data_IF_554595387167
#
_entry.id   IF_554595387167
#
_cell.length_a   1.000
_cell.length_b   1.000
_cell.length_c   1.000
_cell.angle_alpha   90.00
_cell.angle_beta   90.00
_cell.angle_gamma   90.00
#
_symmetry.space_group_name_H-M   'P 1'
#
loop_
_entity.id
_entity.type
_entity.pdbx_description
1 polymer ?
#
# COMPACT_ATOMS: atom_id res chain seq x y z
N UNK A 1 -3.69 84.59 123.61
CA UNK A 1 -4.23 85.74 122.75
C UNK A 1 -4.52 84.25 121.47
N UNK A 2 -5.66 83.87 121.39
CA UNK A 2 -6.19 82.84 120.62
C UNK A 2 -5.74 82.91 119.00
N UNK A 3 -6.25 84.70 118.91
CA UNK A 3 -5.56 84.34 117.31
C UNK A 3 -4.41 84.93 116.82
N UNK A 4 -3.20 84.53 117.81
CA UNK A 4 -1.58 84.88 117.21
C UNK A 4 -1.44 83.17 117.01
N UNK A 5 -1.93 81.99 117.97
CA UNK A 5 -1.85 80.36 117.34
C UNK A 5 -2.53 80.53 116.05
N UNK A 6 -3.85 81.34 115.60
CA UNK A 6 -4.43 80.90 114.40
C UNK A 6 -3.04 81.39 113.05
N UNK A 7 -2.91 82.57 113.70
CA UNK A 7 -2.07 83.05 112.33
C UNK A 7 -0.57 82.48 112.33
N UNK A 8 -0.12 81.74 113.22
CA UNK A 8 0.66 80.82 112.98
C UNK A 8 0.58 79.69 112.47
N UNK A 9 -0.67 79.06 112.65
CA UNK A 9 -1.36 77.78 111.97
C UNK A 9 -1.49 77.92 110.59
N UNK A 10 -2.45 78.85 110.34
CA UNK A 10 -2.93 79.62 108.86
C UNK A 10 -0.98 79.91 107.96
N UNK A 11 -0.13 80.17 108.43
CA UNK A 11 0.87 80.51 107.91
C UNK A 11 1.99 78.74 107.66
N UNK A 12 1.62 78.17 108.67
CA UNK A 12 2.37 76.87 108.40
C UNK A 12 1.18 76.18 107.64
N UNK A 13 0.30 76.10 107.52
CA UNK A 13 -0.84 75.38 106.35
C UNK A 13 0.17 76.12 105.33
N UNK A 14 -0.19 77.45 105.17
CA UNK A 14 0.12 77.99 103.73
C UNK A 14 1.60 77.69 103.47
N UNK A 15 2.51 77.36 103.66
CA UNK A 15 3.77 77.38 103.57
C UNK A 15 3.87 75.76 103.46
N UNK A 16 3.25 74.69 103.73
CA UNK A 16 2.86 73.70 103.30
C UNK A 16 2.38 73.30 102.16
N UNK A 17 0.79 74.03 101.88
CA UNK A 17 -0.06 74.13 100.65
C UNK A 17 1.65 74.60 99.48
N UNK A 18 2.61 75.66 99.91
CA UNK A 18 3.26 75.81 98.51
C UNK A 18 4.26 74.55 98.43
N UNK A 19 4.81 73.84 99.60
CA UNK A 19 5.70 72.52 98.97
C UNK A 19 4.95 71.94 98.63
N UNK A 20 3.73 71.27 99.08
CA UNK A 20 2.90 70.74 98.01
C UNK A 20 2.73 70.87 96.61
N UNK A 21 2.00 72.31 96.25
CA UNK A 21 1.95 73.09 95.22
C UNK A 21 3.43 72.54 93.74
N UNK A 22 4.60 73.00 94.74
CA UNK A 22 5.84 72.71 94.17
C UNK A 22 6.41 71.16 93.58
N UNK A 23 6.07 70.20 94.65
CA UNK A 23 5.89 69.15 94.41
C UNK A 23 5.37 68.43 93.50
N UNK A 24 4.21 68.80 93.12
CA UNK A 24 2.80 68.47 92.23
C UNK A 24 3.16 69.03 90.69
N UNK A 25 3.58 70.31 90.73
CA UNK A 25 4.19 71.05 89.05
C UNK A 25 5.47 70.50 89.29
N UNK A 26 6.33 70.08 89.90
CA UNK A 26 7.68 68.65 89.37
C UNK A 26 6.95 67.49 88.81
N UNK A 27 6.04 67.10 89.68
CA UNK A 27 5.66 65.78 88.95
C UNK A 27 4.91 65.80 87.77
N UNK A 28 3.92 66.77 87.48
CA UNK A 28 3.63 67.20 86.56
C UNK A 28 4.31 67.28 85.22
N UNK A 29 5.29 67.87 85.39
CA UNK A 29 6.44 68.40 84.46
C UNK A 29 7.23 67.30 84.18
N UNK A 30 6.97 66.46 85.27
CA UNK A 30 8.26 64.95 84.49
C UNK A 30 7.12 63.87 83.58
N UNK A 31 6.22 63.78 84.07
CA UNK A 31 5.23 62.79 83.77
C UNK A 31 4.65 63.38 82.09
N UNK A 32 4.98 64.85 82.06
CA UNK A 32 4.61 65.58 80.73
C UNK A 32 5.70 64.98 79.64
N UNK A 33 7.13 65.32 79.93
CA UNK A 33 8.09 65.13 79.38
C UNK A 33 7.98 63.36 79.11
N UNK A 34 7.99 62.41 79.96
CA UNK A 34 7.50 61.32 80.19
C UNK A 34 6.59 60.64 78.80
N UNK A 35 5.32 61.80 78.70
CA UNK A 35 4.07 61.07 78.06
C UNK A 35 4.71 61.48 76.44
N UNK A 36 4.98 62.63 76.15
CA UNK A 36 5.99 62.88 74.83
C UNK A 36 7.02 62.17 74.61
N UNK A 37 8.05 61.99 75.29
CA UNK A 37 8.84 60.95 74.97
C UNK A 37 8.24 59.42 74.58
N UNK A 38 7.13 58.99 75.38
CA UNK A 38 6.61 57.81 74.80
C UNK A 38 5.62 57.65 73.98
N UNK A 39 5.16 58.56 73.55
CA UNK A 39 4.14 59.56 72.50
C UNK A 39 5.37 59.15 71.01
N UNK A 40 6.61 59.64 70.88
CA UNK A 40 7.30 59.38 69.73
C UNK A 40 7.85 57.99 69.68
N UNK A 41 7.98 57.47 70.85
CA UNK A 41 8.55 56.05 70.75
C UNK A 41 7.21 55.24 70.07
N UNK A 42 5.89 55.50 70.50
CA UNK A 42 5.07 54.85 69.71
C UNK A 42 4.89 54.89 68.39
N UNK A 43 5.14 56.81 67.75
CA UNK A 43 5.25 56.62 66.57
C UNK A 43 5.94 55.90 65.84
N UNK A 44 7.29 56.08 66.33
CA UNK A 44 8.44 54.63 65.57
C UNK A 44 8.07 53.13 65.82
N UNK A 45 7.58 53.22 66.66
CA UNK A 45 7.68 51.75 66.85
C UNK A 45 6.46 51.24 65.66
N UNK A 46 5.00 52.36 65.89
CA UNK A 46 4.17 52.11 64.22
C UNK A 46 4.74 51.64 63.08
N UNK A 47 5.40 52.86 62.74
CA UNK A 47 6.63 52.83 61.26
C UNK A 47 6.90 51.91 61.02
N UNK A 48 7.52 51.36 61.90
CA UNK A 48 8.73 50.27 62.12
C UNK A 48 8.02 48.77 61.91
N UNK A 49 6.60 49.19 62.83
CA UNK A 49 5.63 47.38 62.69
C UNK A 49 4.82 48.01 60.68
N UNK A 50 4.97 48.78 60.20
CA UNK A 50 3.99 48.60 59.56
C UNK A 50 4.96 48.42 58.02
N UNK A 51 6.36 49.07 58.52
CA UNK A 51 7.40 48.55 57.37
C UNK A 51 8.16 46.83 57.41
N UNK A 52 8.32 46.35 58.29
CA UNK A 52 7.73 45.06 58.76
C UNK A 52 6.90 44.02 58.33
N UNK A 53 5.84 45.04 58.22
CA UNK A 53 4.38 44.04 57.45
C UNK A 53 4.45 43.54 56.21
N UNK A 54 5.09 45.05 55.66
CA UNK A 54 5.29 45.15 54.26
C UNK A 54 6.39 44.42 53.70
N UNK A 55 7.60 44.20 54.24
CA UNK A 55 8.39 43.51 53.75
C UNK A 55 8.03 41.87 53.92
N UNK A 56 7.35 41.48 54.76
CA UNK A 56 6.51 40.25 55.50
C UNK A 56 5.87 39.44 54.33
N UNK A 57 4.67 40.16 53.93
CA UNK A 57 3.83 40.32 52.82
C UNK A 57 4.94 39.89 51.30
N UNK A 58 6.14 40.64 51.05
CA UNK A 58 6.54 40.61 50.06
C UNK A 58 7.49 39.07 50.11
N UNK A 59 8.22 38.56 50.94
CA UNK A 59 8.78 37.52 51.45
C UNK A 59 7.81 36.07 51.66
N UNK A 60 6.14 36.51 51.58
CA UNK A 60 5.34 35.39 51.51
C UNK A 60 5.32 35.39 50.06
N UNK A 61 5.03 36.70 49.47
CA UNK A 61 5.01 36.50 47.89
C UNK A 61 5.96 35.50 47.13
N UNK A 62 7.32 35.72 47.64
CA UNK A 62 8.62 35.15 47.04
C UNK A 62 8.41 34.26 47.14
N UNK A 63 7.70 34.04 48.11
CA UNK A 63 7.79 32.36 48.44
C UNK A 63 6.80 31.51 47.71
N UNK A 64 5.34 32.06 47.47
CA UNK A 64 4.43 31.38 47.07
C UNK A 64 4.80 31.45 45.16
N UNK A 65 5.39 32.21 44.99
CA UNK A 65 6.46 32.35 43.12
C UNK A 65 7.34 30.88 43.52
N UNK A 66 7.97 31.25 44.36
CA UNK A 66 8.68 29.64 44.41
C UNK A 66 8.08 28.70 44.47
N UNK A 67 7.25 28.11 45.29
CA UNK A 67 6.56 27.06 45.39
C UNK A 67 5.93 26.64 44.69
N UNK A 68 5.01 27.32 42.83
CA UNK A 68 4.30 27.09 42.62
C UNK A 68 5.07 26.41 41.10
N UNK A 69 7.01 27.48 41.23
CA UNK A 69 7.64 26.94 40.29
C UNK A 69 8.46 25.42 40.50
N UNK A 70 8.51 25.37 41.74
CA UNK A 70 9.06 24.18 41.71
C UNK A 70 7.98 22.57 42.05
N UNK A 71 6.83 22.62 42.24
CA UNK A 71 5.84 21.87 41.65
C UNK A 71 5.73 21.66 40.44
N UNK A 72 5.84 22.75 39.63
CA UNK A 72 5.63 22.97 38.29
C UNK A 72 7.01 21.59 37.74
N UNK A 73 8.29 22.19 38.07
CA UNK A 73 9.32 21.72 38.02
C UNK A 73 9.45 20.24 38.37
N UNK A 74 8.80 19.99 39.31
CA UNK A 74 8.44 18.19 40.51
C UNK A 74 7.66 17.41 39.08
N UNK A 75 6.33 17.97 39.10
CA UNK A 75 5.59 17.56 37.81
C UNK A 75 6.30 17.44 36.43
N UNK A 76 6.58 18.30 35.38
CA UNK A 76 7.28 18.01 34.64
C UNK A 76 8.56 16.83 34.88
N UNK A 77 9.79 17.37 35.29
CA UNK A 77 10.65 16.12 35.82
C UNK A 77 10.17 14.62 36.03
N UNK A 78 8.91 14.43 36.54
CA UNK A 78 8.12 13.56 36.92
C UNK A 78 7.67 12.58 35.34
N UNK A 79 7.19 13.32 34.60
CA UNK A 79 6.40 13.35 33.08
C UNK A 79 7.39 12.54 32.63
N UNK A 80 8.45 13.30 32.29
CA UNK A 80 9.57 13.22 31.42
C UNK A 80 10.03 11.79 31.86
N UNK A 81 10.42 11.67 32.96
CA UNK A 81 10.97 10.43 34.10
C UNK A 81 10.09 9.29 33.03
N UNK A 82 8.60 9.54 33.40
CA UNK A 82 7.27 8.40 32.99
C UNK A 82 7.88 8.42 31.61
N UNK A 83 7.61 9.32 30.72
CA UNK A 83 8.13 8.70 29.33
C UNK A 83 9.24 8.11 28.88
N UNK A 84 10.37 8.48 29.93
CA UNK A 84 11.49 8.07 29.23
C UNK A 84 11.37 6.53 29.71
N UNK A 85 10.87 6.02 31.10
CA UNK A 85 10.56 4.75 31.33
C UNK A 85 9.95 4.14 30.58
N UNK A 86 8.92 4.14 30.39
CA UNK A 86 7.35 3.80 29.34
C UNK A 86 8.42 3.47 27.77
N UNK A 87 9.01 4.28 27.04
CA UNK A 87 9.77 4.12 26.07
C UNK A 87 10.48 2.95 26.23
N UNK A 88 11.43 3.17 27.23
CA UNK A 88 12.33 2.08 27.42
C UNK A 88 11.90 0.72 27.17
N UNK A 89 10.77 0.69 27.93
CA UNK A 89 9.88 -0.71 28.42
C UNK A 89 9.55 -1.34 27.05
N UNK A 90 8.78 -0.41 26.48
CA UNK A 90 7.93 -0.83 25.42
C UNK A 90 9.42 -1.11 24.27
N UNK A 91 10.56 -0.04 24.16
CA UNK A 91 11.54 -0.78 23.32
C UNK A 91 11.71 -2.07 23.65
N UNK A 92 12.60 -2.39 24.49
CA UNK A 92 12.68 -3.67 25.48
C UNK A 92 12.10 -4.27 25.00
N UNK A 93 10.71 -4.58 25.25
CA UNK A 93 9.68 -5.57 25.29
C UNK A 93 9.58 -6.11 23.89
N UNK A 94 9.18 -4.97 22.86
CA UNK A 94 9.42 -5.07 21.44
C UNK A 94 10.59 -5.92 20.95
N UNK A 95 11.83 -5.58 20.98
CA UNK A 95 13.02 -6.31 20.81
C UNK A 95 12.99 -7.40 20.85
N UNK A 96 12.41 -8.19 22.65
CA UNK A 96 12.41 -9.40 23.02
C UNK A 96 11.67 -10.19 22.28
N UNK A 97 10.20 -9.92 22.05
CA UNK A 97 9.33 -10.57 20.93
C UNK A 97 9.60 -10.29 19.64
N UNK A 98 10.34 -9.70 18.85
CA UNK A 98 10.81 -9.48 17.15
C UNK A 98 12.18 -10.44 17.49
N UNK A 99 13.09 -10.89 18.47
CA UNK A 99 13.94 -11.46 18.13
C UNK A 99 13.77 -13.04 19.35
N UNK A 100 12.38 -13.08 19.43
CA UNK A 100 11.71 -14.44 19.77
C UNK A 100 11.68 -15.55 18.44
N UNK A 101 12.05 -16.27 19.06
CA UNK A 101 12.39 -17.88 17.90
C UNK A 101 11.45 -17.64 16.89
N UNK A 102 10.10 -17.74 17.87
CA UNK A 102 8.87 -17.92 17.43
C UNK A 102 8.28 -17.04 16.35
N UNK A 103 8.57 -16.05 16.50
CA UNK A 103 8.33 -14.49 15.55
C UNK A 103 9.27 -14.92 14.23
N UNK A 104 10.17 -15.18 14.81
CA UNK A 104 11.13 -15.17 13.41
C UNK A 104 10.44 -16.58 12.37
N UNK A 105 10.69 -17.53 13.54
CA UNK A 105 9.82 -18.68 12.92
C UNK A 105 8.46 -18.62 11.85
N UNK A 106 7.44 -17.42 12.50
CA UNK A 106 6.16 -17.18 12.02
C UNK A 106 6.66 -16.75 10.44
N UNK A 107 7.64 -15.37 10.86
CA UNK A 107 7.66 -14.67 9.54
C UNK A 107 8.26 -15.66 8.71
N UNK A 108 9.24 -16.71 8.70
CA UNK A 108 9.71 -17.50 7.69
C UNK A 108 8.59 -18.49 6.96
N UNK A 109 7.77 -18.53 7.80
CA UNK A 109 6.39 -19.57 7.38
C UNK A 109 5.67 -18.77 6.73
N UNK A 110 5.41 -17.23 6.86
CA UNK A 110 5.10 -16.51 6.22
C UNK A 110 5.70 -16.28 4.47
N UNK A 111 6.81 -16.04 4.65
CA UNK A 111 7.55 -15.91 3.30
C UNK A 111 7.51 -17.13 2.44
N UNK A 112 7.63 -17.93 2.97
CA UNK A 112 7.38 -19.21 2.67
C UNK A 112 5.93 -19.27 1.88
N UNK A 113 4.83 -19.00 2.32
CA UNK A 113 3.51 -19.12 2.18
C UNK A 113 3.43 -18.34 0.80
N UNK A 114 4.27 -17.13 1.17
CA UNK A 114 4.09 -16.20 -0.26
C UNK A 114 4.36 -16.53 -1.36
N UNK A 115 5.98 -17.12 -1.21
CA UNK A 115 6.51 -17.37 -2.45
C UNK A 115 6.01 -18.93 -3.02
N UNK A 116 5.13 -19.85 -1.93
CA UNK A 116 4.57 -21.04 -2.92
C UNK A 116 2.89 -20.44 -3.78
N UNK A 117 2.35 -19.77 -2.76
CA UNK A 117 1.17 -18.89 -3.87
C UNK A 117 1.60 -18.06 -4.77
N UNK A 118 2.95 -17.21 -4.65
CA UNK A 118 3.48 -17.13 -6.31
C UNK A 118 3.48 -17.77 -7.36
N UNK A 119 4.24 -18.90 -6.60
CA UNK A 119 4.52 -19.80 -7.79
C UNK A 119 3.21 -21.01 -8.40
N UNK A 120 2.27 -20.88 -7.64
CA UNK A 120 0.99 -21.84 -7.98
C UNK A 120 0.02 -21.03 -9.07
N UNK A 121 0.32 -19.56 -8.49
CA UNK A 121 -0.45 -18.28 -9.84
C UNK A 121 0.59 -18.69 -10.79
N UNK A 122 1.84 -18.48 -11.24
CA UNK A 122 2.59 -18.75 -12.51
C UNK A 122 2.32 -20.59 -13.20
N UNK A 123 1.93 -21.19 -12.16
CA UNK A 123 1.70 -22.55 -12.78
C UNK A 123 0.61 -22.66 -13.15
N UNK A 124 -0.49 -21.97 -12.59
CA UNK A 124 -1.64 -21.73 -13.59
C UNK A 124 -1.83 -21.05 -14.52
N UNK A 125 -0.99 -20.15 -14.71
CA UNK A 125 -0.89 -19.23 -15.75
C UNK A 125 -0.19 -20.01 -17.00
N UNK A 126 0.67 -21.05 -16.77
CA UNK A 126 1.02 -21.92 -17.88
C UNK A 126 0.33 -22.99 -17.92
N UNK A 127 -0.40 -23.63 -17.31
CA UNK A 127 -1.59 -24.34 -16.99
C UNK A 127 -2.66 -23.90 -18.50
N UNK A 128 -2.98 -23.10 -18.20
CA UNK A 128 -3.90 -22.32 -19.30
C UNK A 128 -3.62 -21.80 -20.87
N UNK A 129 -2.41 -22.02 -20.73
CA UNK A 129 -1.33 -21.08 -21.70
C UNK A 129 -1.24 -22.85 -22.39
N UNK A 130 -1.04 -23.99 -22.25
CA UNK A 130 -0.90 -25.16 -22.26
C UNK A 130 -2.19 -25.82 -22.99
N UNK A 131 -3.11 -25.63 -22.13
CA UNK A 131 -4.52 -26.04 -22.75
C UNK A 131 -4.76 -25.47 -24.36
N UNK A 132 -4.39 -23.87 -24.02
CA UNK A 132 -5.02 -22.85 -25.47
C UNK A 132 -4.24 -23.31 -26.22
N UNK A 133 -3.00 -24.13 -26.28
CA UNK A 133 -1.86 -24.29 -26.96
C UNK A 133 -2.22 -25.72 -27.77
N UNK A 134 -3.03 -26.52 -27.05
CA UNK A 134 -2.95 -28.32 -27.39
C UNK A 134 -4.12 -28.20 -28.21
N UNK A 135 -5.37 -26.68 -27.60
CA UNK A 135 -6.39 -26.83 -28.58
C UNK A 135 -6.17 -26.35 -30.25
N UNK A 136 -5.16 -25.14 -30.06
CA UNK A 136 -4.91 -25.11 -31.54
C UNK A 136 -4.18 -26.21 -32.36
N UNK A 137 -2.72 -26.46 -31.42
CA UNK A 137 -2.16 -27.93 -32.43
C UNK A 137 -3.48 -28.92 -32.50
N UNK A 138 -4.40 -29.18 -31.79
CA UNK A 138 -5.34 -29.99 -32.63
C UNK A 138 -6.39 -29.94 -33.42
N UNK A 139 -6.93 -28.14 -33.41
CA UNK A 139 -7.23 -27.95 -34.66
C UNK A 139 -6.35 -28.09 -35.87
N UNK A 140 -5.31 -27.73 -36.06
CA UNK A 140 -4.60 -28.00 -36.96
C UNK A 140 -3.90 -29.22 -37.55
N UNK A 141 -3.57 -30.35 -36.64
CA UNK A 141 -3.69 -31.60 -37.02
C UNK A 141 -5.27 -32.29 -37.66
N UNK A 142 -6.39 -31.76 -37.17
CA UNK A 142 -7.83 -32.23 -38.02
C UNK A 142 -7.11 -31.92 -39.11
N UNK A 143 -7.17 -31.02 -39.31
CA UNK A 143 -7.28 -29.51 -40.92
C UNK A 143 -5.93 -30.63 -41.76
N UNK A 144 -4.79 -30.95 -40.99
CA UNK A 144 -3.77 -31.88 -41.57
C UNK A 144 -4.22 -33.03 -42.22
N UNK A 145 -4.97 -33.98 -41.35
CA UNK A 145 -5.49 -34.99 -41.34
C UNK A 145 -6.81 -35.17 -42.91
N UNK A 146 -7.76 -34.42 -42.65
CA UNK A 146 -8.60 -34.10 -43.62
C UNK A 146 -8.09 -33.74 -45.07
N UNK A 147 -6.58 -32.81 -45.14
CA UNK A 147 -6.10 -32.54 -46.16
C UNK A 147 -5.67 -33.78 -47.00
N UNK A 148 -4.69 -34.75 -46.32
CA UNK A 148 -4.00 -35.66 -46.49
C UNK A 148 -4.88 -37.19 -46.98
N UNK A 149 -6.10 -36.94 -46.35
CA UNK A 149 -7.34 -38.05 -46.89
C UNK A 149 -7.67 -37.83 -47.77
N UNK A 150 -7.95 -36.67 -48.18
CA UNK A 150 -8.26 -35.71 -49.48
C UNK A 150 -7.35 -35.99 -50.72
N UNK A 151 -5.98 -36.10 -50.24
CA UNK A 151 -4.82 -35.91 -50.89
C UNK A 151 -5.14 -37.58 -51.63
N UNK A 152 -4.92 -38.56 -50.57
CA UNK A 152 -4.85 -39.70 -50.99
C UNK A 152 -6.17 -40.77 -51.81
N UNK A 153 -7.07 -39.88 -51.58
CA UNK A 153 -8.70 -39.83 -52.38
C UNK A 153 -8.61 -39.75 -53.46
N UNK A 154 -7.43 -38.60 -53.60
CA UNK A 154 -7.49 -38.14 -55.09
C UNK A 154 -5.98 -38.52 -56.20
N UNK A 155 -5.01 -39.08 -55.29
CA UNK A 155 -3.87 -40.09 -55.20
C UNK A 155 -4.97 -42.05 -56.08
N UNK A 156 -5.36 -41.86 -55.06
CA UNK A 156 -6.51 -43.18 -55.95
C UNK A 156 -7.14 -42.72 -56.92
N UNK A 157 -7.96 -41.52 -57.08
CA UNK A 157 -8.29 -41.52 -58.59
C UNK A 157 -7.18 -41.52 -59.39
N UNK A 158 -6.58 -40.59 -59.46
CA UNK A 158 -5.47 -40.64 -60.61
C UNK A 158 -4.56 -42.00 -61.02
N UNK A 159 -4.98 -43.21 -60.08
CA UNK A 159 -4.51 -44.68 -60.42
C UNK A 159 -5.57 -44.99 -60.83
N UNK A 160 -6.89 -44.44 -61.23
CA UNK A 160 -8.18 -44.85 -62.22
C UNK A 160 -7.95 -44.16 -63.73
N UNK A 161 -8.44 -44.84 -64.68
CA UNK A 161 -9.23 -44.43 -66.10
C UNK A 161 -10.41 -42.50 -65.59
N UNK A 162 -9.26 -41.95 -65.87
CA UNK A 162 -10.02 -40.66 -66.20
C UNK A 162 -10.19 -39.77 -67.05
N UNK A 163 -11.12 -38.76 -67.36
CA UNK A 163 -10.94 -37.93 -68.38
C UNK A 163 -11.30 -36.30 -67.89
N UNK A 164 -10.97 -35.26 -68.53
CA UNK A 164 -10.81 -34.13 -68.51
C UNK A 164 -12.31 -33.76 -67.24
N UNK A 165 -13.58 -34.05 -67.88
CA UNK A 165 -14.55 -33.72 -66.91
C UNK A 165 -14.53 -33.81 -65.57
N UNK A 166 -13.98 -35.27 -65.16
CA UNK A 166 -13.71 -36.17 -63.98
C UNK A 166 -12.95 -35.31 -63.58
N UNK A 167 -10.98 -35.14 -63.97
CA UNK A 167 -9.90 -34.54 -63.06
C UNK A 167 -11.22 -32.87 -62.44
N UNK A 168 -11.85 -32.52 -63.01
CA UNK A 168 -12.29 -30.76 -63.31
C UNK A 168 -13.00 -30.99 -61.70
N UNK A 169 -13.72 -32.02 -61.78
CA UNK A 169 -14.53 -32.00 -60.60
C UNK A 169 -14.01 -32.36 -59.51
N UNK A 170 -12.81 -33.15 -59.56
CA UNK A 170 -12.25 -33.88 -58.28
C UNK A 170 -11.40 -32.07 -58.07
N UNK A 171 -10.41 -31.80 -58.97
CA UNK A 171 -10.22 -30.69 -58.64
C UNK A 171 -10.82 -29.19 -57.87
N UNK A 172 -12.32 -29.20 -58.16
CA UNK A 172 -13.08 -28.60 -57.28
C UNK A 172 -13.06 -28.84 -56.33
N UNK A 173 -13.72 -30.03 -56.50
CA UNK A 173 -13.70 -30.91 -54.79
C UNK A 173 -12.41 -30.46 -53.93
N UNK A 174 -11.39 -30.24 -54.44
CA UNK A 174 -10.04 -30.38 -53.61
C UNK A 174 -9.99 -28.85 -52.90
N UNK A 175 -10.37 -27.77 -54.46
CA UNK A 175 -10.19 -26.39 -53.90
C UNK A 175 -11.48 -26.35 -52.92
N UNK A 176 -12.57 -26.52 -52.99
CA UNK A 176 -13.83 -26.09 -51.96
C UNK A 176 -13.19 -26.53 -50.84
N UNK A 177 -12.16 -27.55 -50.54
CA UNK A 177 -11.68 -27.87 -49.13
C UNK A 177 -11.96 -26.96 -48.08
N UNK A 178 -12.43 -26.69 -46.67
CA UNK A 178 -11.88 -25.85 -45.43
C UNK A 178 -10.33 -25.73 -44.93
N UNK A 179 -9.88 -25.24 -45.14
CA UNK A 179 -7.96 -25.58 -44.81
C UNK A 179 -7.01 -24.44 -44.13
N UNK A 180 -7.24 -24.69 -43.24
CA UNK A 180 -6.07 -23.93 -42.10
C UNK A 180 -5.02 -22.81 -42.95
N UNK A 181 -5.29 -21.53 -42.33
CA UNK A 181 -4.02 -21.23 -43.10
C UNK A 181 -2.27 -21.51 -43.19
N UNK A 182 -2.38 -22.09 -42.34
CA UNK A 182 -0.75 -22.68 -41.88
C UNK A 182 -0.53 -23.58 -43.02
N UNK A 183 -1.65 -24.35 -43.77
CA UNK A 183 -1.25 -25.36 -45.02
C UNK A 183 -1.72 -25.23 -45.50
N UNK A 184 -2.57 -23.78 -46.11
CA UNK A 184 -3.19 -23.52 -47.52
C UNK A 184 -2.01 -23.22 -48.77
N UNK A 185 -0.99 -23.12 -48.00
CA UNK A 185 0.66 -22.77 -48.88
C UNK A 185 0.58 -24.48 -49.74
N UNK A 186 0.34 -25.50 -49.39
CA UNK A 186 0.51 -26.70 -50.16
C UNK A 186 -0.96 -26.93 -50.59
N UNK A 187 -1.94 -26.66 -50.15
CA UNK A 187 -3.17 -26.77 -50.51
C UNK A 187 -3.15 -26.26 -52.07
N UNK A 188 -2.66 -24.49 -52.26
CA UNK A 188 -2.74 -24.13 -53.31
C UNK A 188 -1.91 -24.62 -54.58
N UNK A 189 -0.31 -25.30 -54.07
CA UNK A 189 0.26 -25.92 -54.77
C UNK A 189 0.01 -27.17 -55.74
N UNK A 190 -0.69 -28.09 -54.95
CA UNK A 190 -1.16 -28.89 -55.11
C UNK A 190 -2.19 -28.82 -56.37
N UNK A 191 -3.29 -27.89 -55.75
CA UNK A 191 -4.29 -26.77 -57.21
C UNK A 191 -3.97 -26.75 -58.18
N UNK A 192 -2.80 -25.61 -57.80
CA UNK A 192 -1.80 -25.56 -59.32
C UNK A 192 -1.30 -26.77 -60.14
N UNK A 193 -0.80 -27.82 -59.68
CA UNK A 193 -0.10 -28.61 -60.53
C UNK A 193 -1.51 -29.26 -60.92
N UNK A 194 -2.47 -29.89 -60.35
CA UNK A 194 -3.41 -30.56 -60.65
C UNK A 194 -4.41 -29.54 -61.87
N UNK A 195 -4.25 -28.26 -61.69
CA UNK A 195 -5.29 -27.49 -63.13
C UNK A 195 -3.67 -27.40 -64.23
N UNK A 196 -2.68 -27.76 -64.11
CA UNK A 196 -1.51 -27.78 -65.13
C UNK A 196 -1.54 -29.41 -65.94
N UNK A 197 -1.85 -30.24 -64.87
CA UNK A 197 -2.85 -31.99 -65.27
C UNK A 197 -4.20 -31.69 -66.40
N UNK A 198 -4.91 -31.43 -66.01
CA UNK A 198 -5.72 -30.93 -66.37
C UNK A 198 -6.08 -30.01 -67.82
N UNK A 199 -5.07 -29.29 -67.87
CA UNK A 199 -4.85 -28.67 -69.13
C UNK A 199 -4.13 -29.58 -70.10
N UNK A 200 -3.61 -30.16 -69.94
CA UNK A 200 -2.79 -31.03 -70.91
C UNK A 200 -3.80 -32.60 -71.24
N UNK A 201 -4.81 -33.06 -70.41
CA UNK A 201 -5.41 -33.90 -70.79
C UNK A 201 -6.47 -33.45 -71.42
N UNK A 202 -7.16 -32.03 -71.37
CA UNK A 202 -8.39 -31.32 -72.38
C UNK A 202 -7.53 -31.30 -73.66
N UNK A 203 -5.88 -30.83 -73.60
CA UNK A 203 -5.47 -30.72 -75.29
C UNK A 203 -5.06 -31.85 -75.80
N UNK A 204 -5.03 -33.02 -75.17
CA UNK A 204 -5.12 -34.33 -75.22
C UNK A 204 -6.15 -35.06 -75.74
N UNK A 205 -7.43 -34.92 -75.09
CA UNK A 205 -8.82 -35.33 -75.32
C UNK A 205 -9.26 -34.38 -76.90
N UNK A 206 -9.00 -33.13 -77.00
CA UNK A 206 -9.10 -32.27 -77.91
C UNK A 206 -8.60 -32.66 -79.43
N UNK A 207 -7.64 -33.23 -79.23
CA UNK A 207 -6.81 -33.18 -80.35
C UNK A 207 -6.85 -34.53 -80.97
N UNK A 208 -7.34 -36.04 -79.64
CA UNK A 208 -8.08 -37.22 -80.12
C UNK A 208 -10.20 -36.73 -81.35
N UNK A 209 -10.11 -35.65 -80.11
CA UNK A 209 -11.60 -35.56 -81.52
C UNK A 209 -11.00 -34.95 -83.02
N UNK A 210 -10.42 -34.43 -82.96
CA UNK A 210 -9.66 -34.00 -83.64
C UNK A 210 -9.52 -34.50 -85.33
N UNK A 211 -9.14 -35.75 -84.89
CA UNK A 211 -8.84 -37.47 -85.37
C UNK A 211 -10.04 -37.97 -85.63
N UNK A 212 -11.21 -37.52 -85.05
CA UNK A 212 -12.17 -38.63 -85.25
C UNK A 212 -12.76 -39.48 -84.27
N UNK A 213 -11.91 -39.60 -83.64
CA UNK A 213 -12.24 -40.42 -82.03
C UNK A 213 -13.14 -40.15 -81.31
N UNK A 214 -14.03 -40.49 -81.07
CA UNK A 214 -15.02 -39.83 -80.43
C UNK A 214 -15.08 -40.54 -79.05
N UNK A 215 -14.78 -39.64 -77.92
CA UNK A 215 -14.32 -39.58 -76.95
C UNK A 215 -15.54 -39.36 -75.96
N UNK A 216 -16.65 -39.23 -75.94
CA UNK A 216 -18.14 -38.88 -75.37
C UNK A 216 -18.74 -39.78 -75.02
N UNK A 217 -18.26 -41.41 -74.85
CA UNK A 217 -18.86 -42.65 -74.54
C UNK A 217 -18.41 -43.73 -73.85
N UNK A 218 -19.55 -44.02 -72.64
CA UNK A 218 -18.96 -45.23 -71.52
C UNK A 218 -18.19 -44.88 -70.62
N UNK A 219 -19.11 -44.96 -69.04
CA UNK A 219 -18.81 -44.97 -68.12
C UNK A 219 -17.10 -45.94 -67.54
N UNK A 220 -17.23 -47.14 -68.37
CA UNK A 220 -16.64 -48.10 -68.02
C UNK A 220 -15.78 -49.13 -68.70
N UNK A 221 -15.76 -48.48 -70.11
CA UNK A 221 -16.04 -49.82 -71.32
C UNK A 221 -14.43 -49.89 -72.05
N UNK A 222 -14.73 -48.90 -72.68
CA UNK A 222 -13.32 -48.79 -74.10
C UNK A 222 -12.34 -48.00 -73.50
N UNK A 223 -11.61 -47.69 -72.35
CA UNK A 223 -10.58 -47.02 -71.29
C UNK A 223 -9.26 -47.72 -71.27
N UNK A 224 -9.60 -49.31 -71.42
CA UNK A 224 -7.94 -50.49 -71.61
C UNK A 224 -6.79 -49.67 -72.17
N UNK A 225 -7.06 -49.52 -73.59
CA UNK A 225 -6.31 -49.63 -74.07
C UNK A 225 -5.69 -47.81 -74.21
N UNK A 226 -6.15 -46.83 -73.81
CA UNK A 226 -5.90 -45.37 -73.76
C UNK A 226 -5.29 -44.97 -72.22
N UNK A 227 -5.34 -45.69 -71.18
CA UNK A 227 -4.96 -45.56 -69.96
C UNK A 227 -3.07 -46.33 -69.70
N UNK A 228 -3.73 -47.63 -70.89
CA UNK A 228 -1.97 -48.25 -71.25
C UNK A 228 -1.43 -47.25 -71.39
N UNK A 229 -1.48 -46.15 -72.92
CA UNK A 229 -0.61 -45.44 -73.42
C UNK A 229 -0.70 -43.65 -72.42
N UNK A 230 -1.33 -43.35 -71.99
CA UNK A 230 -1.37 -42.26 -71.19
C UNK A 230 -0.31 -42.64 -69.44
N UNK A 231 -0.57 -43.91 -68.75
CA UNK A 231 0.54 -44.47 -67.88
C UNK A 231 2.13 -44.87 -68.55
N UNK A 232 1.99 -45.30 -69.89
CA UNK A 232 3.31 -45.33 -69.95
C UNK A 232 4.36 -44.43 -70.99
N UNK A 233 3.80 -42.82 -71.09
CA UNK A 233 4.27 -41.91 -71.65
C UNK A 233 4.69 -40.96 -70.35
N UNK A 234 3.72 -41.37 -69.68
CA UNK A 234 4.37 -40.11 -68.46
C UNK A 234 3.88 -40.86 -67.06
N UNK A 235 5.31 -41.52 -66.90
CA UNK A 235 5.69 -41.98 -65.62
C UNK A 235 6.10 -40.85 -64.35
N UNK A 236 4.88 -40.26 -63.55
CA UNK A 236 4.80 -39.82 -62.32
C UNK A 236 5.77 -40.49 -61.66
N UNK A 237 7.25 -40.33 -61.56
CA UNK A 237 8.13 -40.28 -60.85
C UNK A 237 7.67 -38.93 -59.04
#
# INVERSE_FOLDING_TARGET
>A
SERDLEIANLKKESEKLRRNQALTTGLVTSLQRDISAKEQRILQLKLNADKLKKENREKDNQLAVISAKVDTRVYVRCYLLYYKWFSKITRTKWTQFNNSTDFTRLMEKIRQITDENLQIHEEKLLQKEIISKDSEEKEVSETVEVLKKSLDEFQAFLNTSYCSSSLKREICNLQDLCIDPSVFWIHTLVVEILRSLLSWVEAVEQLLQDVGIDMSCSDKGSWFSFSYVMCNIFPIY
#
